data_IF_031710363145
#
_entry.id   IF_031710363145
#
_cell.length_a   1.000
_cell.length_b   1.000
_cell.length_c   1.000
_cell.angle_alpha   90.00
_cell.angle_beta   90.00
_cell.angle_gamma   90.00
#
_symmetry.space_group_name_H-M   'P 1'
#
loop_
_entity.id
_entity.type
_entity.pdbx_description
1 polymer ?
#
# COMPACT_ATOMS: atom_id res chain seq x y z
N UNK A 1 -31.96 -47.88 2.45
CA UNK A 1 -32.63 -47.94 3.80
C UNK A 1 -32.20 -46.72 4.45
N UNK A 2 -32.91 -45.55 4.68
CA UNK A 2 -32.29 -44.54 5.60
C UNK A 2 -32.95 -44.66 7.03
N UNK A 3 -32.62 -44.35 8.02
CA UNK A 3 -32.65 -44.51 9.00
C UNK A 3 -32.35 -42.95 9.92
N UNK A 4 -33.46 -41.85 9.97
CA UNK A 4 -33.36 -40.35 10.56
C UNK A 4 -33.11 -40.63 12.02
N UNK A 5 -32.87 -39.88 12.56
CA UNK A 5 -32.32 -39.71 13.78
C UNK A 5 -32.66 -38.36 14.00
N UNK A 6 -34.15 -38.35 14.39
CA UNK A 6 -34.65 -36.87 15.39
C UNK A 6 -34.38 -36.73 17.03
N UNK A 7 -33.27 -35.39 17.26
CA UNK A 7 -32.82 -34.89 18.24
C UNK A 7 -34.02 -34.52 18.72
N UNK A 8 -34.65 -35.03 20.11
CA UNK A 8 -35.43 -34.06 20.89
C UNK A 8 -34.96 -32.80 21.89
N UNK A 9 -35.06 -31.46 21.41
CA UNK A 9 -34.71 -30.43 22.29
C UNK A 9 -35.55 -30.50 23.40
N UNK A 10 -34.98 -30.43 24.93
CA UNK A 10 -35.31 -30.42 25.89
C UNK A 10 -35.82 -29.11 26.20
N UNK A 11 -36.80 -28.41 26.96
CA UNK A 11 -36.89 -27.21 27.56
C UNK A 11 -35.99 -26.74 28.54
N UNK A 12 -35.78 -25.31 28.47
CA UNK A 12 -34.88 -24.73 29.94
C UNK A 12 -35.66 -24.00 30.88
N UNK A 13 -35.28 -24.49 31.81
CA UNK A 13 -36.13 -23.94 33.18
C UNK A 13 -35.44 -22.79 33.55
N UNK A 14 -36.46 -21.80 34.31
CA UNK A 14 -35.83 -20.89 35.64
C UNK A 14 -35.18 -19.35 34.25
N UNK A 15 -36.33 -18.11 34.48
CA UNK A 15 -36.10 -16.69 34.53
C UNK A 15 -36.32 -16.69 35.83
N UNK A 16 -34.93 -16.09 36.07
CA UNK A 16 -34.63 -15.16 37.70
C UNK A 16 -35.12 -14.36 36.92
N UNK A 17 -35.59 -12.97 37.85
CA UNK A 17 -35.85 -11.80 37.48
C UNK A 17 -34.52 -11.07 38.30
N UNK A 18 -33.76 -10.57 37.70
CA UNK A 18 -32.81 -8.94 37.91
C UNK A 18 -33.46 -7.76 38.15
N UNK A 19 -33.57 -7.01 39.19
CA UNK A 19 -34.33 -6.25 39.71
C UNK A 19 -32.83 -5.14 38.88
N UNK A 20 -33.50 -4.17 38.16
CA UNK A 20 -32.66 -2.82 37.32
C UNK A 20 -31.75 -1.90 38.87
N UNK A 21 -30.05 -2.11 38.38
CA UNK A 21 -29.29 -1.31 39.08
C UNK A 21 -29.61 -0.11 38.05
N UNK A 22 -29.59 0.95 38.87
CA UNK A 22 -29.13 2.39 38.06
C UNK A 22 -27.96 2.47 37.97
N UNK A 23 -28.06 2.32 36.61
CA UNK A 23 -27.12 2.62 35.91
C UNK A 23 -26.61 3.70 34.32
N UNK A 24 -28.52 4.07 34.37
CA UNK A 24 -28.18 4.62 33.16
C UNK A 24 -27.34 6.07 32.99
N UNK A 25 -27.28 6.51 33.58
CA UNK A 25 -26.73 8.26 33.77
C UNK A 25 -25.36 8.05 33.12
N UNK A 26 -24.83 7.15 34.07
CA UNK A 26 -22.98 7.23 33.58
C UNK A 26 -22.63 6.74 32.03
N UNK A 27 -23.72 5.71 31.26
CA UNK A 27 -23.31 5.61 30.34
C UNK A 27 -24.14 6.80 28.97
N UNK A 28 -24.82 7.60 29.43
CA UNK A 28 -25.44 8.96 28.61
C UNK A 28 -24.52 9.99 28.39
N UNK A 29 -23.34 10.28 29.72
CA UNK A 29 -22.52 11.18 29.89
C UNK A 29 -21.15 10.68 29.43
N UNK A 30 -21.15 9.22 29.61
CA UNK A 30 -19.69 9.00 28.64
C UNK A 30 -19.98 9.03 26.73
N UNK A 31 -20.83 8.93 26.68
CA UNK A 31 -21.80 8.92 25.15
C UNK A 31 -21.48 10.29 25.09
N UNK A 32 -22.03 11.17 25.45
CA UNK A 32 -22.12 12.43 25.17
C UNK A 32 -20.54 13.12 25.44
N UNK A 33 -19.48 12.58 26.25
CA UNK A 33 -18.11 13.56 26.00
C UNK A 33 -17.37 12.27 25.09
N UNK A 34 -17.72 10.99 24.49
CA UNK A 34 -16.99 10.75 23.43
C UNK A 34 -17.59 11.09 22.11
N UNK A 35 -18.97 11.62 21.73
CA UNK A 35 -19.42 12.52 21.21
C UNK A 35 -18.57 13.54 20.78
N UNK A 36 -18.49 14.19 21.84
CA UNK A 36 -18.04 15.81 21.96
C UNK A 36 -16.52 15.99 21.49
N UNK A 37 -15.79 14.95 22.04
CA UNK A 37 -14.42 14.68 20.98
C UNK A 37 -14.44 14.28 19.98
N UNK A 38 -15.18 13.27 19.21
CA UNK A 38 -14.87 13.01 18.02
C UNK A 38 -15.16 14.49 17.24
N UNK A 39 -16.06 15.45 17.39
CA UNK A 39 -16.46 16.71 16.68
C UNK A 39 -15.22 17.45 17.19
N UNK A 40 -14.14 17.68 18.11
CA UNK A 40 -13.31 18.35 18.28
C UNK A 40 -12.14 17.63 17.39
N UNK A 41 -12.16 16.43 17.45
CA UNK A 41 -10.72 15.63 16.34
C UNK A 41 -11.03 16.00 15.14
N UNK A 42 -12.32 15.81 14.82
CA UNK A 42 -12.88 16.08 13.54
C UNK A 42 -11.90 17.12 12.67
N UNK A 43 -12.24 18.50 13.63
CA UNK A 43 -12.22 19.68 13.27
C UNK A 43 -10.67 20.07 13.41
N UNK A 44 -9.91 19.51 14.26
CA UNK A 44 -8.44 19.20 14.53
C UNK A 44 -7.40 18.81 13.42
N UNK A 45 -8.25 17.36 13.11
CA UNK A 45 -7.78 16.94 11.83
C UNK A 45 -7.49 17.74 10.47
N UNK A 46 -8.89 18.27 10.23
CA UNK A 46 -9.16 19.29 9.20
C UNK A 46 -8.11 20.24 8.76
N UNK A 47 -8.10 21.19 10.13
CA UNK A 47 -6.70 22.23 10.48
C UNK A 47 -5.50 21.69 10.04
N UNK A 48 -5.63 20.67 10.79
CA UNK A 48 -4.15 19.78 10.26
C UNK A 48 -3.44 19.72 8.69
N UNK A 49 -4.46 19.00 8.05
CA UNK A 49 -4.82 19.16 6.65
C UNK A 49 -4.28 20.22 6.13
N UNK A 50 -5.45 21.32 5.93
CA UNK A 50 -5.38 22.42 5.67
C UNK A 50 -4.20 23.38 5.79
N UNK A 51 -3.33 23.06 6.98
CA UNK A 51 -2.14 23.65 7.70
C UNK A 51 -0.69 22.80 6.67
N UNK A 52 -0.62 21.37 6.38
CA UNK A 52 0.02 20.94 5.40
C UNK A 52 -0.12 21.05 4.14
N UNK A 53 -1.77 21.60 3.68
CA UNK A 53 -1.82 22.12 2.23
C UNK A 53 -1.23 23.55 1.61
N UNK A 54 -1.46 24.65 2.42
CA UNK A 54 -0.77 25.26 2.95
C UNK A 54 0.62 26.12 2.96
N UNK A 55 1.29 25.15 4.25
CA UNK A 55 2.79 24.91 4.07
C UNK A 55 3.48 24.73 3.03
N UNK A 56 3.10 23.28 1.94
CA UNK A 56 3.10 23.03 1.01
C UNK A 56 3.21 24.39 -0.16
N UNK A 57 2.28 24.43 -0.25
CA UNK A 57 1.91 25.41 -1.50
C UNK A 57 3.09 26.51 -1.07
N UNK A 58 2.68 27.20 -0.20
CA UNK A 58 3.74 28.38 -0.05
C UNK A 58 5.46 28.19 -0.16
N UNK A 59 5.75 26.62 0.29
CA UNK A 59 6.96 26.73 0.08
C UNK A 59 7.31 26.24 -1.50
N UNK A 60 6.47 25.56 -2.06
CA UNK A 60 6.78 25.49 -3.60
C UNK A 60 6.75 26.60 -4.21
N UNK A 61 5.79 27.31 -4.24
CA UNK A 61 5.68 28.93 -4.60
C UNK A 61 6.74 30.00 -4.60
N UNK A 62 7.74 30.04 -3.43
CA UNK A 62 8.91 30.92 -2.75
C UNK A 62 10.27 30.28 -3.49
N UNK A 63 9.85 29.12 -3.79
CA UNK A 63 11.23 27.89 -3.76
C UNK A 63 11.83 27.22 -5.02
N UNK A 64 10.74 26.57 -5.89
CA UNK A 64 10.53 26.37 -6.89
C UNK A 64 11.19 26.72 -8.35
N UNK A 65 12.25 26.55 -8.72
CA UNK A 65 13.19 27.22 -9.81
C UNK A 65 12.56 27.77 -11.37
N UNK A 66 11.46 27.10 -10.96
CA UNK A 66 10.31 27.43 -12.08
C UNK A 66 9.13 27.47 -11.80
N UNK A 67 8.09 28.43 -11.80
CA UNK A 67 7.09 28.34 -11.83
C UNK A 67 5.60 27.37 -12.13
N UNK A 68 5.04 26.35 -11.11
CA UNK A 68 4.76 25.05 -12.00
C UNK A 68 3.27 25.87 -12.21
N UNK A 69 2.32 25.26 -13.54
CA UNK A 69 1.37 25.79 -13.79
C UNK A 69 0.14 25.76 -12.84
N UNK A 70 0.53 24.42 -12.07
CA UNK A 70 -0.59 24.47 -11.24
C UNK A 70 0.15 23.45 -9.91
N UNK A 71 -0.39 23.85 -8.53
CA UNK A 71 -0.12 22.68 -7.78
C UNK A 71 -1.39 21.83 -7.14
N UNK A 72 -1.26 20.19 -7.39
CA UNK A 72 -1.99 19.43 -7.11
C UNK A 72 -1.36 18.44 -5.82
N UNK A 73 -2.51 18.40 -4.65
CA UNK A 73 -2.71 16.99 -3.97
C UNK A 73 -3.12 15.83 -4.81
N UNK A 74 -2.85 15.08 -4.07
CA UNK A 74 -3.74 13.76 -4.75
C UNK A 74 -3.28 12.11 -3.46
N UNK A 75 -3.54 11.41 -3.68
CA UNK A 75 -3.26 10.56 -2.29
C UNK A 75 -4.48 10.60 -1.99
N UNK A 76 -4.41 9.78 -0.56
CA UNK A 76 -5.41 10.08 0.69
C UNK A 76 -5.77 11.40 1.50
N UNK A 77 -4.88 12.54 1.13
CA UNK A 77 -4.85 13.40 1.32
C UNK A 77 -5.48 14.69 0.79
N UNK A 78 -5.57 13.99 -0.44
CA UNK A 78 -6.33 14.86 -1.78
C UNK A 78 -8.30 14.17 -1.42
N UNK A 79 -7.96 12.99 -1.24
CA UNK A 79 -9.43 12.08 -0.51
C UNK A 79 -9.84 12.99 0.66
N UNK A 80 -9.25 13.54 1.23
CA UNK A 80 -9.77 13.41 3.20
C UNK A 80 -9.63 12.16 3.56
N UNK A 81 -8.99 11.53 3.13
CA UNK A 81 -8.75 9.79 3.74
C UNK A 81 -7.68 9.69 4.17
N UNK A 82 -6.98 10.43 4.78
CA UNK A 82 -5.59 10.44 5.30
C UNK A 82 -5.80 9.79 6.69
N UNK A 83 -4.66 9.76 7.41
CA UNK A 83 -4.39 9.07 8.88
C UNK A 83 -3.93 10.09 9.90
N UNK A 84 -4.45 10.78 11.10
CA UNK A 84 -3.98 12.11 11.29
C UNK A 84 -4.07 11.13 13.14
N UNK A 85 -2.96 10.82 13.68
CA UNK A 85 -3.23 10.47 14.94
C UNK A 85 -2.43 12.32 15.80
N UNK A 86 -3.48 12.23 16.75
CA UNK A 86 -3.50 13.63 17.36
C UNK A 86 -3.31 13.36 18.55
N UNK A 87 -2.00 14.18 19.69
CA UNK A 87 -1.62 13.36 20.95
C UNK A 87 -0.98 15.11 21.14
N UNK A 88 -1.51 15.39 22.61
CA UNK A 88 -0.48 16.25 23.41
C UNK A 88 -0.48 17.41 22.56
N UNK A 89 -0.92 17.98 21.42
CA UNK A 89 -0.26 19.08 20.98
C UNK A 89 -0.09 18.71 19.96
N UNK A 90 0.61 17.31 19.45
CA UNK A 90 1.35 16.87 18.21
C UNK A 90 0.16 16.27 17.27
N UNK A 91 0.74 16.22 15.95
CA UNK A 91 -0.02 15.33 14.84
C UNK A 91 0.95 14.76 14.35
N UNK A 92 0.65 13.52 14.02
CA UNK A 92 1.59 12.35 13.18
C UNK A 92 0.70 12.17 11.78
N UNK A 93 0.97 12.14 10.57
CA UNK A 93 0.23 11.41 9.75
C UNK A 93 0.96 10.23 9.42
N UNK A 94 -0.17 9.07 9.19
CA UNK A 94 0.55 8.20 9.12
C UNK A 94 0.58 7.79 7.51
N UNK A 95 1.49 7.15 6.94
CA UNK A 95 1.39 7.61 5.33
C UNK A 95 2.45 8.81 4.33
N UNK A 96 2.11 9.50 3.59
CA UNK A 96 2.73 10.52 2.78
C UNK A 96 1.52 11.41 2.31
N UNK A 97 1.85 12.67 2.32
CA UNK A 97 1.39 13.71 1.26
C UNK A 97 1.54 13.91 0.02
N UNK A 98 1.18 13.49 -1.21
CA UNK A 98 1.21 13.43 -2.47
C UNK A 98 1.14 14.84 -3.40
N UNK A 99 1.76 15.42 -3.77
CA UNK A 99 1.93 16.87 -4.31
C UNK A 99 2.54 16.53 -5.53
N UNK A 100 1.65 17.04 -6.60
CA UNK A 100 1.76 16.65 -8.08
C UNK A 100 2.28 18.92 -8.82
N UNK A 101 3.56 18.87 -9.02
CA UNK A 101 3.60 19.93 -9.71
C UNK A 101 3.62 20.16 -11.13
N UNK A 102 2.61 20.79 -11.76
CA UNK A 102 2.35 20.85 -13.17
C UNK A 102 2.78 21.66 -13.54
N UNK A 103 3.91 21.56 -14.63
CA UNK A 103 4.79 22.11 -15.84
C UNK A 103 3.91 22.39 -17.01
N UNK A 104 3.95 23.71 -17.44
CA UNK A 104 3.90 23.85 -18.78
C UNK A 104 4.40 23.03 -19.58
N UNK A 105 5.44 22.94 -19.67
CA UNK A 105 6.60 22.55 -20.40
C UNK A 105 7.41 21.10 -19.84
N UNK A 106 8.09 20.52 -20.42
CA UNK A 106 8.53 19.08 -20.15
C UNK A 106 9.93 19.57 -19.77
N UNK A 107 10.53 20.92 -20.26
CA UNK A 107 11.82 21.33 -19.62
C UNK A 107 11.59 21.65 -17.94
N UNK A 108 10.55 22.54 -17.79
CA UNK A 108 10.21 22.94 -16.68
C UNK A 108 10.36 22.04 -15.70
N UNK A 109 9.35 20.70 -15.72
CA UNK A 109 9.31 19.64 -15.50
C UNK A 109 10.77 18.83 -15.13
N UNK A 110 11.86 18.63 -15.76
CA UNK A 110 12.96 18.31 -15.73
C UNK A 110 13.63 19.02 -15.09
N UNK A 111 13.67 20.35 -14.67
CA UNK A 111 14.52 21.46 -14.20
C UNK A 111 13.36 21.33 -12.42
N UNK A 112 12.73 21.27 -12.10
CA UNK A 112 11.90 20.90 -10.56
C UNK A 112 12.84 19.27 -9.72
N UNK A 113 12.29 18.28 -11.13
CA UNK A 113 13.18 17.12 -10.65
C UNK A 113 14.35 17.03 -9.39
N UNK A 114 14.92 17.64 -10.11
CA UNK A 114 16.42 17.46 -9.34
C UNK A 114 16.08 18.54 -7.63
N UNK A 115 15.17 19.08 -7.88
CA UNK A 115 14.89 19.84 -5.92
C UNK A 115 13.89 19.67 -5.22
N UNK A 116 12.94 18.31 -6.08
CA UNK A 116 11.92 17.77 -5.16
C UNK A 116 12.25 17.71 -3.92
N UNK A 117 13.24 16.26 -3.87
CA UNK A 117 13.62 15.80 -2.40
C UNK A 117 14.20 16.78 -1.52
N UNK A 118 14.81 18.28 -2.22
CA UNK A 118 15.01 19.36 -1.03
C UNK A 118 13.43 19.86 -0.95
N UNK A 119 12.97 19.92 -1.48
CA UNK A 119 11.70 20.52 -1.01
C UNK A 119 10.84 20.34 -0.72
N UNK A 120 10.42 18.68 -0.45
CA UNK A 120 10.06 17.95 0.33
C UNK A 120 10.60 18.32 1.99
N UNK A 121 12.04 17.72 1.81
CA UNK A 121 12.66 18.13 3.02
C UNK A 121 12.56 19.43 3.72
N UNK A 122 12.55 20.46 3.09
CA UNK A 122 12.44 21.74 3.99
C UNK A 122 10.59 22.09 4.38
N UNK A 123 9.76 21.41 4.07
CA UNK A 123 8.28 20.92 3.88
C UNK A 123 7.88 20.48 4.85
N UNK A 124 8.84 19.31 5.22
CA UNK A 124 8.52 18.27 6.68
C UNK A 124 9.38 19.13 7.64
N UNK A 125 10.29 19.70 7.08
CA UNK A 125 10.77 20.71 8.49
C UNK A 125 10.18 21.86 9.17
N UNK A 126 9.20 22.65 8.26
CA UNK A 126 8.72 23.54 8.45
C UNK A 126 7.17 23.38 9.21
N UNK A 127 6.85 22.11 8.46
CA UNK A 127 5.48 21.03 9.35
C UNK A 127 5.94 20.21 10.66
N UNK A 128 7.12 19.82 11.17
CA UNK A 128 7.84 19.74 12.55
C UNK A 128 8.22 20.37 13.33
N UNK A 129 8.58 21.80 13.27
CA UNK A 129 8.51 23.50 13.77
C UNK A 129 6.71 23.41 14.42
N UNK A 130 5.60 23.20 13.40
CA UNK A 130 4.29 23.49 14.01
C UNK A 130 3.74 21.98 14.48
N UNK A 131 4.93 20.91 15.23
CA UNK A 131 4.45 20.17 15.62
C UNK A 131 3.90 19.11 14.81
N UNK A 132 3.81 19.27 13.60
CA UNK A 132 3.60 17.91 12.25
C UNK A 132 4.42 17.10 12.01
N UNK A 133 4.38 15.94 12.13
CA UNK A 133 5.54 14.73 11.46
C UNK A 133 4.06 14.38 10.24
N UNK A 134 4.71 14.50 9.30
CA UNK A 134 3.99 14.51 8.09
C UNK A 134 5.23 14.31 6.82
N UNK A 135 5.71 12.80 5.97
CA UNK A 135 5.92 13.08 5.04
C UNK A 135 5.36 13.49 3.79
N UNK A 136 6.14 14.12 3.04
CA UNK A 136 6.23 14.93 1.60
C UNK A 136 6.54 13.75 0.58
N UNK A 137 5.81 13.80 -0.34
CA UNK A 137 6.11 13.10 -1.31
C UNK A 137 6.14 14.27 -2.78
N UNK A 138 6.97 15.20 -3.80
CA UNK A 138 7.17 15.63 -4.66
C UNK A 138 7.43 15.07 -6.02
N UNK A 139 6.09 15.33 -7.08
CA UNK A 139 6.38 14.82 -8.41
C UNK A 139 6.28 15.96 -8.99
N UNK A 140 7.22 16.31 -10.24
CA UNK A 140 6.64 16.98 -11.68
C UNK A 140 6.49 16.36 -12.80
N UNK A 141 5.51 16.72 -12.89
CA UNK A 141 5.04 16.51 -14.47
C UNK A 141 4.71 17.97 -15.56
N UNK A 142 4.99 17.28 -17.01
CA UNK A 142 4.32 18.56 -17.53
C UNK A 142 2.72 17.99 -17.63
N UNK A 143 2.15 19.33 -18.71
CA UNK A 143 1.06 19.36 -19.87
C UNK A 143 0.73 18.30 -20.11
N UNK A 144 1.81 18.02 -20.82
CA UNK A 144 1.77 16.96 -21.76
C UNK A 144 1.94 15.47 -22.10
N UNK A 145 2.48 15.17 -20.31
CA UNK A 145 2.51 14.34 -19.70
C UNK A 145 0.86 13.93 -19.32
N UNK A 146 0.54 14.65 -18.94
CA UNK A 146 -0.86 14.40 -18.16
C UNK A 146 -1.76 14.44 -19.23
N UNK A 147 -1.78 14.82 -20.91
CA UNK A 147 -2.44 14.54 -22.08
C UNK A 147 -2.53 13.18 -22.39
N UNK A 148 -1.03 12.97 -22.00
CA UNK A 148 -1.30 11.09 -22.76
C UNK A 148 -1.04 10.28 -21.94
N UNK A 149 -1.45 10.55 -20.69
CA UNK A 149 -1.30 9.26 -19.86
C UNK A 149 -2.30 8.37 -20.04
N UNK A 150 -2.02 7.24 -20.30
CA UNK A 150 -2.52 6.08 -20.04
C UNK A 150 -3.70 5.84 -19.15
N UNK A 151 -4.74 5.47 -19.51
CA UNK A 151 -5.48 4.22 -18.21
C UNK A 151 -4.95 3.24 -17.03
N UNK A 152 -4.73 4.27 -15.80
CA UNK A 152 -4.58 3.39 -14.80
C UNK A 152 -4.73 3.94 -13.65
N UNK A 153 -4.57 3.30 -12.09
CA UNK A 153 -5.42 3.75 -11.45
C UNK A 153 -5.18 4.82 -10.68
N UNK A 154 -3.67 5.19 -10.78
CA UNK A 154 -3.54 6.80 -10.30
C UNK A 154 -4.28 7.77 -11.00
N UNK A 155 -3.65 7.56 -12.52
CA UNK A 155 -4.61 8.52 -13.29
C UNK A 155 -6.32 8.85 -12.92
N UNK A 156 -6.83 7.82 -13.01
CA UNK A 156 -8.08 7.71 -12.41
C UNK A 156 -8.63 8.28 -11.38
N UNK A 157 -8.06 8.17 -10.07
CA UNK A 157 -7.74 9.07 -8.93
C UNK A 157 -7.51 10.04 -9.14
N UNK A 158 -5.98 10.74 -9.51
CA UNK A 158 -6.02 11.95 -9.62
C UNK A 158 -6.96 12.56 -10.53
N UNK A 159 -7.56 12.33 -11.44
CA UNK A 159 -8.24 13.15 -12.11
C UNK A 159 -9.72 13.20 -11.16
N UNK A 160 -10.30 12.48 -10.44
CA UNK A 160 -11.51 11.93 -10.23
C UNK A 160 -11.68 12.92 -8.64
N UNK A 161 -10.21 12.90 -7.79
CA UNK A 161 -10.26 12.87 -6.52
C UNK A 161 -8.88 14.06 -6.14
N UNK A 162 -8.39 14.26 -7.16
CA UNK A 162 -6.99 15.39 -7.40
C UNK A 162 -7.42 16.32 -6.81
N UNK A 163 -7.09 17.40 -5.88
CA UNK A 163 -7.58 18.78 -6.02
C UNK A 163 -6.17 19.74 -6.08
N UNK A 164 -6.85 20.67 -6.94
CA UNK A 164 -5.73 22.35 -7.32
C UNK A 164 -5.75 22.50 -6.08
N UNK A 165 -4.87 22.87 -5.46
CA UNK A 165 -4.36 24.11 -4.49
C UNK A 165 -4.08 24.97 -5.20
N UNK A 166 -3.29 25.51 -6.15
CA UNK A 166 -2.86 26.25 -7.00
C UNK A 166 -2.71 26.83 -8.49
N UNK A 167 -3.35 27.38 -8.96
CA UNK A 167 -2.84 27.80 -10.41
C UNK A 167 -4.01 27.47 -11.24
N UNK A 168 -4.10 26.70 -12.76
CA UNK A 168 -4.89 26.44 -13.49
C UNK A 168 -5.86 25.34 -12.87
N UNK A 169 -6.92 25.76 -12.25
CA UNK A 169 -8.40 24.38 -11.73
C UNK A 169 -8.45 23.44 -12.54
N UNK A 170 -8.76 23.66 -13.70
CA UNK A 170 -8.73 22.93 -14.77
C UNK A 170 -7.63 21.63 -15.26
N UNK A 171 -6.00 21.80 -14.57
CA UNK A 171 -5.18 21.10 -14.92
C UNK A 171 -5.28 19.72 -14.70
N UNK A 172 -6.36 18.95 -13.74
CA UNK A 172 -6.61 17.62 -13.71
C UNK A 172 -7.32 17.38 -15.03
N UNK A 173 -8.03 17.78 -15.36
CA UNK A 173 -9.03 17.75 -16.72
C UNK A 173 -8.48 17.84 -18.10
N UNK A 174 -6.80 18.17 -18.19
CA UNK A 174 -5.94 16.95 -19.41
C UNK A 174 -5.73 15.52 -18.93
N UNK A 175 -5.65 15.35 -17.96
CA UNK A 175 -5.99 13.70 -18.14
C UNK A 175 -6.98 12.93 -18.39
N UNK A 176 -6.49 12.13 -20.07
CA UNK A 176 -7.66 11.94 -20.81
C UNK A 176 -9.18 10.89 -19.48
N UNK A 177 -10.43 11.42 -20.14
CA UNK A 177 -10.99 10.47 -19.52
C UNK A 177 -11.28 8.98 -20.03
N UNK A 178 -11.08 8.20 -19.06
CA UNK A 178 -11.64 6.63 -19.73
C UNK A 178 -12.27 5.69 -18.63
N UNK A 179 -12.51 4.69 -19.51
CA UNK A 179 -13.70 3.97 -18.73
C UNK A 179 -12.54 2.81 -17.85
N UNK A 180 -13.07 2.48 -16.65
CA UNK A 180 -12.84 1.98 -15.73
C UNK A 180 -12.36 0.33 -16.47
N UNK A 181 -13.29 -0.04 -17.71
CA UNK A 181 -12.33 -1.43 -17.86
C UNK A 181 -11.39 -1.04 -18.99
N UNK A 182 -10.62 0.27 -18.92
CA UNK A 182 -9.77 0.64 -19.79
C UNK A 182 -8.16 0.74 -18.73
N UNK A 183 -8.28 0.18 -17.78
CA UNK A 183 -7.47 0.33 -16.68
C UNK A 183 -6.76 -1.35 -16.73
N UNK A 184 -5.71 -1.93 -16.99
CA UNK A 184 -4.94 -2.97 -16.84
C UNK A 184 -4.96 -3.47 -16.06
N UNK A 185 -5.98 -4.56 -15.78
CA UNK A 185 -5.90 -5.96 -14.48
C UNK A 185 -4.30 -5.88 -13.44
N UNK A 186 -3.38 -5.92 -14.72
CA UNK A 186 -2.12 -5.58 -13.90
C UNK A 186 -1.77 -4.68 -13.25
N UNK A 187 -2.29 -3.34 -12.96
CA UNK A 187 -1.78 -2.31 -12.29
C UNK A 187 -2.13 -2.57 -10.87
N UNK A 188 -3.16 -3.24 -10.79
CA UNK A 188 -3.69 -3.54 -9.45
C UNK A 188 -2.47 -3.82 -8.85
N UNK A 189 -2.73 -5.49 -9.37
CA UNK A 189 -1.88 -6.72 -9.20
C UNK A 189 -0.35 -6.26 -8.60
N UNK A 190 0.35 -4.93 -9.71
CA UNK A 190 1.53 -4.58 -9.18
C UNK A 190 1.66 -3.75 -8.37
N UNK A 191 0.48 -3.18 -7.77
CA UNK A 191 -0.17 -1.72 -6.54
C UNK A 191 0.91 -2.86 -5.22
N UNK A 192 -0.43 -4.52 -5.15
CA UNK A 192 0.03 -4.97 -4.12
C UNK A 192 1.49 -5.56 -4.26
N UNK A 193 2.16 -6.13 -4.94
CA UNK A 193 3.53 -6.34 -5.25
C UNK A 193 4.46 -5.04 -5.22
N UNK A 194 3.86 -4.09 -5.05
CA UNK A 194 5.28 -2.79 -4.23
C UNK A 194 4.55 -3.00 -2.69
N UNK A 195 2.89 -3.24 -2.22
CA UNK A 195 3.18 -2.80 -1.13
C UNK A 195 3.84 -4.31 -0.51
N UNK A 196 3.94 -5.43 -1.04
CA UNK A 196 5.00 -6.53 -0.24
C UNK A 196 6.20 -6.04 -0.43
N UNK A 197 6.92 -5.46 -1.22
CA UNK A 197 8.08 -4.57 -1.37
C UNK A 197 8.65 -3.89 0.15
N UNK A 198 7.05 -3.09 -0.14
CA UNK A 198 7.62 -1.79 0.99
C UNK A 198 7.50 -2.68 2.31
N UNK A 199 6.67 -3.53 2.32
CA UNK A 199 6.37 -4.23 3.82
C UNK A 199 7.67 -5.09 4.28
N UNK A 200 8.51 -5.61 3.48
CA UNK A 200 9.42 -5.85 3.64
C UNK A 200 11.08 -5.25 3.89
N UNK A 201 11.02 -4.06 3.81
CA UNK A 201 11.18 -2.94 5.01
C UNK A 201 11.50 -2.84 5.86
N UNK A 202 10.33 -3.69 6.28
CA UNK A 202 10.09 -3.08 7.97
C UNK A 202 10.24 -4.41 8.99
N UNK A 203 9.78 -5.65 7.81
CA UNK A 203 9.82 -7.14 8.47
C UNK A 203 10.78 -7.42 9.96
N UNK A 204 11.80 -7.23 9.59
CA UNK A 204 12.96 -7.50 10.75
C UNK A 204 12.38 -6.70 11.87
N UNK A 205 11.37 -5.48 12.18
CA UNK A 205 10.85 -5.01 13.54
C UNK A 205 10.87 -6.39 14.73
N UNK A 206 9.81 -7.35 14.07
CA UNK A 206 9.26 -8.38 14.11
C UNK A 206 10.39 -9.11 15.19
N UNK A 207 11.38 -9.08 14.96
CA UNK A 207 12.46 -9.63 16.17
C UNK A 207 13.49 -8.44 16.66
N UNK A 208 13.56 -7.41 15.98
CA UNK A 208 14.29 -6.58 16.58
C UNK A 208 13.98 -5.71 17.99
N UNK A 209 12.42 -5.41 17.49
CA UNK A 209 11.60 -5.17 18.55
C UNK A 209 11.95 -3.63 18.40
N UNK A 210 12.31 -2.55 17.38
CA UNK A 210 12.51 -1.30 17.17
C UNK A 210 10.75 -0.64 17.01
N UNK A 211 10.55 -0.19 17.58
CA UNK A 211 8.86 0.02 17.79
C UNK A 211 8.72 0.92 16.71
N UNK A 212 9.78 2.05 16.16
CA UNK A 212 9.81 2.98 15.01
C UNK A 212 9.30 1.98 13.73
N UNK A 213 9.82 1.18 13.68
CA UNK A 213 10.06 0.14 12.70
C UNK A 213 8.63 -1.08 12.60
N UNK A 214 8.22 -1.22 13.91
CA UNK A 214 7.12 -2.02 14.35
C UNK A 214 5.97 -1.26 13.94
N UNK A 215 6.01 0.41 14.46
CA UNK A 215 4.68 1.11 13.84
C UNK A 215 4.81 0.92 12.21
N UNK A 216 5.95 1.49 11.37
CA UNK A 216 5.80 1.38 9.78
C UNK A 216 5.28 0.04 9.97
N UNK A 217 5.83 -1.44 10.13
CA UNK A 217 5.73 -2.04 9.78
C UNK A 217 3.58 -2.75 9.81
N UNK A 218 3.10 -2.30 10.75
CA UNK A 218 1.74 -2.57 11.31
C UNK A 218 1.10 -1.83 10.21
N UNK A 219 1.88 -0.18 9.86
CA UNK A 219 0.56 0.19 9.17
C UNK A 219 1.18 -0.08 7.63
N UNK A 220 2.03 -0.66 7.29
CA UNK A 220 1.81 -1.15 5.79
C UNK A 220 1.25 -2.25 6.09
N UNK A 221 0.80 -2.62 6.94
CA UNK A 221 0.10 -4.27 7.27
C UNK A 221 -1.49 -3.78 6.44
N UNK A 222 -1.52 -2.73 7.64
CA UNK A 222 -3.06 -1.86 7.35
C UNK A 222 -3.06 -1.66 5.84
N UNK A 223 -2.03 -1.25 5.34
CA UNK A 223 -2.48 -0.36 3.95
C UNK A 223 -2.24 -1.42 2.54
N UNK A 224 -1.46 -2.90 2.80
CA UNK A 224 -2.06 -3.88 1.79
C UNK A 224 -3.12 -4.69 2.18
N UNK A 225 -3.67 -4.48 2.80
CA UNK A 225 -5.10 -4.84 2.96
C UNK A 225 -6.13 -4.02 2.29
N UNK A 226 -6.24 -3.35 2.10
CA UNK A 226 -6.73 -1.86 1.30
C UNK A 226 -6.27 -2.13 -0.17
N UNK A 227 -5.31 -2.72 -0.26
CA UNK A 227 -4.81 -2.69 -2.41
C UNK A 227 -5.41 -3.76 -2.16
N UNK A 228 -5.53 -4.58 -1.49
CA UNK A 228 -6.32 -6.26 -1.84
C UNK A 228 -7.67 -6.17 -2.03
N UNK A 229 -8.19 -4.84 -1.58
CA UNK A 229 -10.03 -4.28 -1.91
C UNK A 229 -9.71 -3.82 -3.38
N UNK A 230 -8.41 -2.85 -3.72
CA UNK A 230 -8.44 -2.47 -4.66
C UNK A 230 -7.98 -3.82 -5.97
N UNK A 231 -7.65 -4.51 -5.94
CA UNK A 231 -7.26 -5.49 -6.72
C UNK A 231 -8.36 -6.62 -6.73
N UNK A 232 -8.94 -6.91 -6.16
CA UNK A 232 -10.56 -7.62 -6.31
C UNK A 232 -11.68 -6.62 -6.78
N UNK A 233 -11.60 -5.46 -6.53
CA UNK A 233 -12.97 -4.40 -7.39
C UNK A 233 -12.63 -4.17 -8.54
N UNK A 234 -10.91 -3.62 -9.03
CA UNK A 234 -10.60 -3.76 -10.11
C UNK A 234 -10.56 -5.05 -11.36
N UNK A 235 -10.83 -5.80 -10.65
CA UNK A 235 -11.04 -7.27 -11.69
C UNK A 235 -12.38 -7.67 -11.41
N UNK A 236 -13.21 -7.20 -11.07
CA UNK A 236 -14.48 -7.24 -10.57
C UNK A 236 -14.77 -6.54 -11.60
N UNK A 237 -14.33 -5.20 -11.96
CA UNK A 237 -15.49 -4.31 -12.54
C UNK A 237 -16.03 -2.64 -12.34
N UNK A 238 -15.46 -2.92 -10.63
CA UNK A 238 -16.37 -2.36 -10.03
C UNK A 238 -15.85 -0.94 -8.99
N UNK A 239 -14.30 -0.94 -9.56
CA UNK A 239 -13.28 -0.14 -8.93
C UNK A 239 -13.97 1.39 -8.26
N UNK A 240 -13.45 1.54 -7.66
CA UNK A 240 -13.74 3.32 -6.78
C UNK A 240 -12.57 3.72 -5.93
N UNK A 241 -12.70 5.30 -6.03
CA UNK A 241 -10.96 5.93 -6.13
C UNK A 241 -10.94 6.20 -4.58
N UNK A 242 -12.48 6.17 -3.17
CA UNK A 242 -11.77 6.06 -2.01
C UNK A 242 -12.05 4.80 -1.23
N UNK A 243 -11.73 5.18 0.07
CA UNK A 243 -11.45 3.59 1.07
C UNK A 243 -13.15 3.71 1.26
N UNK A 244 -14.17 4.62 1.27
CA UNK A 244 -15.53 4.58 1.70
C UNK A 244 -16.20 3.64 0.71
N UNK A 245 -16.09 4.49 -0.46
CA UNK A 245 -16.93 3.65 -1.92
C UNK A 245 -15.94 2.15 -1.99
N UNK A 246 -14.92 1.95 -1.78
CA UNK A 246 -14.48 0.31 -1.84
C UNK A 246 -14.82 -0.54 -0.61
N UNK A 247 -15.22 -0.41 0.31
CA UNK A 247 -15.46 -0.98 1.31
C UNK A 247 -17.37 -1.33 0.86
N UNK A 248 -18.24 -0.36 0.78
CA UNK A 248 -19.22 -0.50 0.39
C UNK A 248 -19.16 -1.77 -1.15
N UNK A 249 -18.83 -1.26 -1.94
CA UNK A 249 -18.59 -1.68 -3.47
C UNK A 249 -18.22 -3.61 -2.59
N UNK A 250 -16.89 -3.50 -1.94
CA UNK A 250 -16.58 -5.19 -1.83
C UNK A 250 -17.98 -5.66 -0.99
N UNK A 251 -18.49 -5.05 -0.28
CA UNK A 251 -19.30 -5.51 0.84
C UNK A 251 -20.22 -6.17 -0.03
N UNK A 252 -21.42 -5.54 -1.07
CA UNK A 252 -22.07 -5.54 -2.39
C UNK A 252 -21.60 -7.15 -2.89
N UNK A 253 -20.25 -6.78 -3.63
CA UNK A 253 -19.64 -8.29 -3.95
C UNK A 253 -19.30 -9.13 -3.03
N UNK A 254 -19.32 -8.91 -1.89
CA UNK A 254 -18.88 -10.08 -0.96
C UNK A 254 -19.96 -11.52 -1.16
N UNK A 255 -21.63 -11.36 -1.90
CA UNK A 255 -21.96 -12.05 -2.09
C UNK A 255 -21.58 -13.56 -3.12
N UNK A 256 -21.23 -12.46 -4.31
CA UNK A 256 -20.62 -13.23 -5.93
C UNK A 256 -19.67 -13.47 -5.89
N UNK A 257 -19.07 -13.56 -4.12
CA UNK A 257 -17.44 -14.39 -4.16
C UNK A 257 -17.57 -15.27 -3.60
N UNK A 258 -18.83 -15.62 -3.07
CA UNK A 258 -19.19 -16.82 -2.55
C UNK A 258 -18.27 -18.08 -2.53
N UNK A 259 -17.69 -18.38 -3.66
CA UNK A 259 -15.93 -19.70 -3.83
C UNK A 259 -15.25 -19.05 -3.19
N UNK A 260 -14.65 -17.92 -3.15
CA UNK A 260 -13.58 -17.81 -2.53
C UNK A 260 -13.37 -17.43 -0.75
N UNK A 261 -12.46 -18.59 -0.70
CA UNK A 261 -12.59 -18.99 1.30
C UNK A 261 -12.09 -17.82 1.46
N UNK A 262 -11.62 -16.52 1.18
CA UNK A 262 -10.39 -15.28 1.49
C UNK A 262 -11.73 -14.27 1.89
N UNK A 263 -12.98 -14.64 0.87
CA UNK A 263 -13.94 -13.27 0.38
C UNK A 263 -14.50 -12.37 2.04
N UNK A 264 -14.90 -13.35 2.56
CA UNK A 264 -15.36 -12.61 3.86
C UNK A 264 -14.17 -12.01 4.87
N UNK A 265 -13.02 -12.88 4.70
CA UNK A 265 -12.08 -12.11 6.08
C UNK A 265 -11.66 -10.90 5.07
N UNK A 266 -11.12 -10.71 4.30
CA UNK A 266 -10.86 -9.75 2.86
C UNK A 266 -11.90 -8.69 3.26
N UNK A 267 -13.13 -8.88 3.15
CA UNK A 267 -14.00 -7.72 3.27
C UNK A 267 -14.59 -7.25 5.10
N UNK A 268 -14.12 -8.02 5.79
CA UNK A 268 -14.33 -8.12 7.29
C UNK A 268 -13.20 -6.82 7.78
N UNK A 269 -12.19 -7.47 7.34
CA UNK A 269 -10.77 -6.88 7.58
C UNK A 269 -10.57 -5.51 6.82
N UNK A 270 -10.67 -5.21 5.51
CA UNK A 270 -11.18 -4.10 4.83
C UNK A 270 -11.81 -2.95 5.42
N UNK A 271 -13.31 -3.27 6.15
CA UNK A 271 -13.94 -2.66 7.19
C UNK A 271 -12.56 -1.69 8.02
N UNK A 272 -12.39 -2.83 9.12
CA UNK A 272 -11.41 -2.12 10.38
C UNK A 272 -11.07 -1.47 9.86
N UNK A 273 -10.23 -1.69 9.06
CA UNK A 273 -8.72 -1.12 8.61
C UNK A 273 -9.10 0.64 8.11
N UNK A 274 -10.47 0.43 7.16
CA UNK A 274 -10.48 1.65 6.57
C UNK A 274 -11.27 2.67 8.15
N UNK A 275 -12.22 1.90 8.92
CA UNK A 275 -12.76 2.55 9.95
C UNK A 275 -11.24 3.46 10.73
N UNK A 276 -10.46 2.98 11.63
CA UNK A 276 -9.26 3.11 11.83
C UNK A 276 -8.52 4.11 10.64
N UNK A 277 -8.44 3.90 9.64
CA UNK A 277 -8.05 5.02 8.83
C UNK A 277 -8.53 6.45 8.50
N UNK A 278 -9.68 6.07 8.61
CA UNK A 278 -10.48 7.19 8.23
C UNK A 278 -11.01 8.02 10.12
N UNK A 279 -10.79 7.23 10.93
CA UNK A 279 -10.86 7.65 12.38
C UNK A 279 -9.64 6.88 13.22
N UNK A 280 -8.66 7.20 12.95
CA UNK A 280 -7.72 6.91 13.98
C UNK A 280 -7.78 7.08 15.56
N UNK A 281 -8.46 8.61 16.43
CA UNK A 281 -8.53 8.42 17.35
C UNK A 281 -9.30 7.63 18.18
N UNK A 282 -10.37 6.41 17.55
CA UNK A 282 -11.64 6.07 17.96
C UNK A 282 -10.67 4.67 18.23
N UNK A 283 -11.70 4.39 19.49
CA UNK A 283 -11.33 2.74 20.24
C UNK A 283 -10.99 1.52 19.11
N UNK A 284 -9.99 1.44 19.17
CA UNK A 284 -9.26 0.08 18.35
C UNK A 284 -8.55 -0.58 18.59
N UNK A 285 -8.23 -1.74 18.35
CA UNK A 285 -7.04 -2.59 18.19
C UNK A 285 -5.88 -1.73 17.82
N UNK A 286 -6.02 -1.25 16.80
CA UNK A 286 -5.27 -0.49 15.81
C UNK A 286 -4.74 1.18 16.75
N UNK A 287 -5.41 2.07 17.15
CA UNK A 287 -5.40 2.98 17.85
C UNK A 287 -5.12 2.61 18.90
N UNK A 288 -4.98 1.68 19.72
CA UNK A 288 -4.31 1.15 21.19
C UNK A 288 -2.93 1.27 20.57
N UNK A 289 -2.37 0.25 19.71
CA UNK A 289 -0.96 -0.11 19.07
C UNK A 289 -0.44 1.10 18.72
N UNK A 290 -0.98 2.12 17.95
CA UNK A 290 -0.36 3.37 17.03
C UNK A 290 -0.59 4.42 18.59
N UNK A 291 -1.30 4.22 19.42
CA UNK A 291 -1.22 5.32 20.57
C UNK A 291 -0.04 4.81 21.07
N UNK A 292 0.29 3.74 21.19
CA UNK A 292 1.88 3.21 22.73
C UNK A 292 1.11 3.29 23.92
N UNK A 293 -0.06 2.56 24.34
CA UNK A 293 -0.78 2.17 25.13
C UNK A 293 -0.42 1.47 25.85
N UNK A 294 0.30 0.29 24.45
CA UNK A 294 0.63 -1.21 25.13
C UNK A 294 1.99 -1.43 25.51
N UNK A 295 2.42 -2.21 26.60
CA UNK A 295 4.26 -2.65 26.95
C UNK A 295 4.62 -3.38 25.46
N UNK A 296 6.04 -3.21 25.14
CA UNK A 296 6.76 -3.22 24.46
C UNK A 296 6.37 -5.33 23.72
N UNK A 297 6.29 -5.85 24.75
CA UNK A 297 5.96 -7.59 24.13
C UNK A 297 4.58 -7.48 23.60
N UNK A 298 3.70 -6.87 24.04
CA UNK A 298 2.47 -6.60 23.65
C UNK A 298 2.20 -6.29 22.16
N UNK A 299 2.80 -5.31 22.15
CA UNK A 299 3.13 -4.35 20.85
C UNK A 299 3.60 -5.67 19.27
N UNK A 300 4.42 -6.15 20.09
CA UNK A 300 5.83 -7.04 19.26
C UNK A 300 4.75 -8.26 18.94
N UNK A 301 3.78 -8.99 19.84
CA UNK A 301 2.62 -10.27 19.79
C UNK A 301 1.82 -9.56 18.52
N UNK A 302 1.59 -8.37 18.74
CA UNK A 302 -0.08 -8.05 18.17
C UNK A 302 0.89 -7.81 16.72
N UNK A 303 1.26 -7.14 16.40
CA UNK A 303 2.26 -7.00 14.93
C UNK A 303 2.59 -8.41 14.47
N UNK A 304 3.23 -9.17 14.78
CA UNK A 304 3.50 -10.60 13.93
C UNK A 304 1.95 -11.49 13.71
N UNK A 305 0.90 -11.40 14.86
CA UNK A 305 -0.28 -11.97 14.82
C UNK A 305 -0.79 -10.69 13.11
N UNK A 306 -0.84 -9.77 13.08
CA UNK A 306 -0.90 -8.82 11.77
C UNK A 306 -0.53 -9.38 10.79
N UNK A 307 0.84 -9.49 10.98
CA UNK A 307 1.51 -9.60 9.47
C UNK A 307 0.82 -11.13 9.32
N UNK A 308 1.13 -11.83 9.86
CA UNK A 308 1.07 -13.21 9.24
C UNK A 308 -0.17 -13.60 8.87
N UNK A 309 -1.82 -13.23 9.67
CA UNK A 309 -2.96 -13.19 9.12
C UNK A 309 -3.15 -12.26 7.73
N UNK A 310 -2.46 -11.28 7.86
CA UNK A 310 -3.02 -10.63 6.72
C UNK A 310 -1.48 -11.38 5.72
N UNK A 311 -0.63 -12.02 5.53
CA UNK A 311 0.27 -12.87 4.87
C UNK A 311 -0.98 -13.93 4.04
N UNK A 312 -1.39 -14.95 5.24
CA UNK A 312 -2.33 -15.40 4.53
C UNK A 312 -3.57 -15.55 3.64
N UNK A 313 -4.00 -14.20 3.92
CA UNK A 313 -5.07 -13.56 3.20
C UNK A 313 -4.43 -12.85 1.56
N UNK A 314 -3.46 -12.22 2.16
CA UNK A 314 -2.71 -11.97 0.69
C UNK A 314 -2.31 -13.37 0.22
N UNK A 315 -2.00 -14.08 0.50
CA UNK A 315 -1.66 -15.41 -0.13
C UNK A 315 -2.91 -15.91 -1.41
N UNK A 316 -4.03 -15.93 -0.53
CA UNK A 316 -5.51 -16.47 -1.28
C UNK A 316 -5.65 -15.34 -2.12
N UNK A 317 -5.72 -13.87 -2.21
CA UNK A 317 -6.01 -13.06 -2.93
C UNK A 317 -4.93 -12.94 -4.19
N UNK A 318 -4.06 -12.98 -3.47
CA UNK A 318 -2.50 -12.78 -5.00
C UNK A 318 -2.79 -13.73 -5.76
N UNK A 319 -3.04 -15.08 -5.42
CA UNK A 319 -3.16 -16.64 -6.61
C UNK A 319 -4.51 -16.24 -7.26
N UNK A 320 -5.96 -15.54 -6.43
CA UNK A 320 -6.64 -15.57 -7.67
C UNK A 320 -6.48 -14.32 -8.25
N UNK A 321 -5.69 -13.42 -7.82
CA UNK A 321 -5.73 -12.09 -9.01
C UNK A 321 -4.56 -13.20 -10.30
N UNK A 322 -3.91 -13.59 -9.52
CA UNK A 322 -2.84 -14.25 -10.71
C UNK A 322 -3.15 -14.92 -11.89
N UNK A 323 -4.57 -15.88 -11.31
CA UNK A 323 -5.42 -16.80 -11.66
C UNK A 323 -6.00 -15.76 -13.23
N UNK A 324 -6.73 -14.64 -12.22
CA UNK A 324 -7.09 -13.68 -13.73
C UNK A 324 -6.64 -13.35 -14.22
N UNK A 325 -5.39 -12.86 -14.13
CA UNK A 325 -4.09 -12.58 -15.18
C UNK A 325 -3.65 -13.57 -16.18
N UNK A 326 -2.98 -14.93 -15.62
CA UNK A 326 -2.95 -15.88 -16.90
C UNK A 326 -4.44 -16.88 -17.53
N UNK A 327 -5.33 -16.58 -16.79
CA UNK A 327 -6.78 -17.05 -17.60
C UNK A 327 -7.09 -18.09 -17.62
N UNK A 328 -6.34 -19.05 -16.22
CA UNK A 328 -6.30 -20.41 -16.22
C UNK A 328 -6.22 -20.48 -14.64
N UNK A 329 -7.09 -21.58 -13.91
CA UNK A 329 -7.11 -21.85 -12.77
C UNK A 329 -5.37 -22.60 -12.16
N UNK A 330 -4.48 -21.80 -11.41
CA UNK A 330 -2.85 -22.15 -10.70
C UNK A 330 -3.61 -23.40 -9.86
N UNK A 331 -2.51 -24.38 -10.28
CA UNK A 331 -2.61 -25.75 -8.96
C UNK A 331 -2.59 -24.88 -7.20
N UNK A 332 -3.26 -25.42 -6.36
CA UNK A 332 -3.32 -24.94 -4.87
C UNK A 332 -1.77 -24.77 -4.53
N UNK A 333 -0.95 -25.67 -5.02
CA UNK A 333 0.46 -25.48 -4.26
C UNK A 333 1.16 -24.61 -5.02
N UNK A 334 1.10 -23.90 -6.29
CA UNK A 334 1.88 -23.19 -7.22
C UNK A 334 2.74 -22.39 -6.20
N UNK A 335 4.18 -22.58 -6.02
CA UNK A 335 4.59 -21.31 -5.73
C UNK A 335 4.82 -19.98 -6.00
N UNK A 336 4.80 -19.38 -5.37
CA UNK A 336 4.77 -17.58 -5.91
C UNK A 336 5.71 -17.07 -6.75
N UNK A 337 7.20 -17.63 -6.71
CA UNK A 337 8.04 -16.97 -7.66
C UNK A 337 7.42 -17.80 -9.18
N UNK A 338 7.01 -19.18 -8.98
CA UNK A 338 6.51 -19.84 -10.98
C UNK A 338 5.49 -19.09 -11.44
N UNK A 339 4.84 -18.65 -10.11
CA UNK A 339 3.38 -17.67 -10.84
C UNK A 339 3.60 -16.39 -11.10
N UNK A 340 4.33 -16.06 -10.64
CA UNK A 340 4.97 -14.40 -10.86
C UNK A 340 6.02 -14.15 -11.90
N UNK A 341 6.64 -15.36 -12.18
CA UNK A 341 7.25 -15.57 -13.52
C UNK A 341 6.96 -15.95 -14.70
N UNK A 342 5.85 -16.72 -14.55
CA UNK A 342 4.52 -17.23 -15.91
C UNK A 342 3.73 -15.63 -16.09
N UNK A 343 3.85 -14.73 -15.01
CA UNK A 343 2.97 -13.85 -15.46
C UNK A 343 4.14 -12.43 -16.12
N UNK A 344 5.34 -12.28 -15.65
CA UNK A 344 6.24 -11.99 -16.27
C UNK A 344 7.00 -12.55 -17.11
N UNK A 345 6.45 -13.41 -17.55
CA UNK A 345 7.04 -14.02 -19.24
C UNK A 345 5.81 -13.10 -20.30
N UNK A 346 4.41 -12.91 -19.76
CA UNK A 346 3.37 -12.77 -20.90
C UNK A 346 3.43 -11.07 -20.97
N UNK A 347 4.21 -10.62 -20.46
CA UNK A 347 4.24 -9.11 -20.78
C UNK A 347 4.40 -8.99 -22.00
N UNK A 348 4.36 -7.65 -22.80
CA UNK A 348 4.42 -7.15 -24.03
C UNK A 348 6.04 -7.37 -24.33
N UNK A 349 6.64 -7.53 -25.36
CA UNK A 349 8.23 -7.39 -25.79
C UNK A 349 8.78 -6.17 -25.09
N UNK A 350 7.70 -4.97 -25.96
CA UNK A 350 8.48 -4.18 -25.78
C UNK A 350 8.85 -3.14 -24.74
N UNK A 351 7.45 -3.71 -23.76
CA UNK A 351 7.40 -3.01 -22.41
C UNK A 351 8.81 -4.20 -21.44
N UNK A 352 9.13 -5.00 -21.86
CA UNK A 352 10.62 -5.99 -21.28
C UNK A 352 11.91 -5.19 -21.99
N UNK A 353 11.89 -4.78 -23.25
CA UNK A 353 12.64 -4.43 -24.05
C UNK A 353 12.99 -2.85 -23.10
N UNK A 354 11.87 -2.52 -23.37
CA UNK A 354 12.26 -1.01 -22.91
C UNK A 354 12.69 -1.11 -21.28
N UNK A 355 12.29 -1.75 -20.50
CA UNK A 355 12.58 -2.19 -18.92
C UNK A 355 14.26 -1.96 -18.79
N UNK A 356 14.20 -3.49 -19.98
CA UNK A 356 15.99 -3.42 -19.88
C UNK A 356 16.63 -2.66 -20.69
N UNK A 357 16.14 -1.75 -21.60
CA UNK A 357 17.16 -0.77 -22.13
C UNK A 357 17.53 0.54 -20.99
N UNK A 358 16.29 0.86 -20.11
CA UNK A 358 16.69 2.01 -18.95
C UNK A 358 17.27 1.33 -18.31
N UNK A 359 17.04 -0.44 -17.73
CA UNK A 359 18.50 -0.38 -17.29
C UNK A 359 19.50 0.11 -17.09
N UNK A 360 19.77 -0.85 -18.31
CA UNK A 360 21.33 -0.66 -19.32
C UNK A 360 21.59 0.86 -19.12
N UNK A 361 20.66 1.83 -19.05
CA UNK A 361 21.22 3.42 -19.70
C UNK A 361 21.47 3.81 -18.21
N UNK A 362 20.58 3.91 -16.86
CA UNK A 362 21.05 4.21 -15.72
C UNK A 362 21.98 3.30 -14.88
N UNK A 363 22.09 1.93 -15.41
CA UNK A 363 23.16 0.89 -14.54
C UNK A 363 23.99 0.80 -15.55
N UNK A 364 24.61 1.48 -16.49
CA UNK A 364 25.78 0.97 -17.17
C UNK A 364 26.86 -0.23 -17.20
N UNK A 365 27.62 0.16 -15.43
CA UNK A 365 28.42 -1.21 -14.79
C UNK A 365 27.23 -2.29 -14.89
N UNK A 366 26.35 -2.47 -14.48
CA UNK A 366 25.55 -3.44 -14.28
C UNK A 366 25.91 -4.30 -15.63
N UNK A 367 25.51 -4.34 -16.85
CA UNK A 367 25.70 -5.25 -17.83
C UNK A 367 27.28 -5.73 -18.27
N UNK A 368 28.17 -5.08 -17.67
CA UNK A 368 29.55 -5.50 -17.12
C UNK A 368 29.95 -6.01 -16.64
N UNK A 369 29.73 -5.91 -15.70
CA UNK A 369 29.77 -7.15 -13.94
C UNK A 369 28.89 -8.45 -14.23
N UNK A 370 27.94 -8.17 -15.21
CA UNK A 370 26.77 -9.45 -14.80
C UNK A 370 27.07 -10.50 -16.12
N UNK A 371 27.82 -9.96 -17.46
CA UNK A 371 27.74 -10.76 -18.78
C UNK A 371 26.51 -10.78 -19.45
N UNK A 372 26.71 -11.05 -20.51
CA UNK A 372 25.52 -10.88 -21.57
C UNK A 372 24.67 -12.00 -21.67
N UNK A 373 25.39 -13.36 -21.45
CA UNK A 373 24.11 -14.37 -21.18
C UNK A 373 23.46 -14.36 -20.12
N UNK A 374 23.66 -13.56 -18.57
CA UNK A 374 22.54 -13.23 -17.62
C UNK A 374 21.69 -12.52 -17.88
N UNK A 375 22.31 -11.07 -18.94
CA UNK A 375 21.33 -10.54 -19.33
C UNK A 375 20.07 -11.57 -20.28
N UNK A 376 20.56 -11.71 -21.35
CA UNK A 376 19.99 -12.56 -22.37
C UNK A 376 19.09 -13.67 -21.41
N UNK A 377 19.21 -14.17 -20.79
CA UNK A 377 18.35 -15.32 -20.11
C UNK A 377 17.43 -14.41 -19.21
N UNK A 378 17.72 -13.66 -18.51
CA UNK A 378 16.67 -12.74 -17.39
C UNK A 378 15.55 -11.85 -18.55
N UNK A 379 16.04 -11.22 -19.91
CA UNK A 379 15.65 -10.89 -20.68
C UNK A 379 14.19 -11.31 -20.89
N UNK A 380 14.41 -12.91 -21.28
CA UNK A 380 13.33 -13.52 -21.61
C UNK A 380 12.48 -14.27 -20.67
N UNK A 381 12.80 -14.07 -20.15
CA UNK A 381 11.90 -14.34 -18.52
C UNK A 381 11.05 -13.32 -17.85
N UNK A 382 11.84 -11.74 -18.13
CA UNK A 382 10.58 -10.79 -17.69
C UNK A 382 11.22 -9.45 -18.15
N UNK A 383 10.84 -8.33 -17.73
CA UNK A 383 11.09 -7.19 -17.21
C UNK A 383 12.09 -6.98 -16.07
N UNK A 384 12.91 -6.27 -15.57
CA UNK A 384 13.68 -6.04 -14.80
C UNK A 384 12.46 -5.98 -13.74
N UNK A 385 11.40 -5.28 -13.56
CA UNK A 385 10.83 -4.85 -12.53
C UNK A 385 9.82 -6.10 -12.18
N UNK A 386 9.73 -6.70 -13.08
CA UNK A 386 8.74 -7.68 -12.97
C UNK A 386 9.09 -9.07 -12.63
N UNK A 387 10.71 -8.98 -13.12
CA UNK A 387 11.45 -9.76 -11.97
C UNK A 387 11.55 -9.88 -10.65
N UNK A 388 11.71 -8.29 -10.38
CA UNK A 388 11.64 -8.25 -9.07
C UNK A 388 10.51 -8.21 -8.12
N UNK A 389 9.58 -8.55 -8.78
CA UNK A 389 7.98 -8.85 -8.37
C UNK A 389 7.57 -10.21 -7.68
N UNK A 390 8.36 -11.05 -8.87
CA UNK A 390 8.75 -12.14 -8.52
C UNK A 390 9.35 -12.76 -7.41
N UNK A 391 10.49 -12.30 -7.45
CA UNK A 391 11.68 -12.39 -6.44
C UNK A 391 10.94 -12.38 -5.15
N UNK A 392 10.40 -10.69 -5.24
CA UNK A 392 9.63 -10.21 -3.69
C UNK A 392 8.66 -11.22 -3.41
N UNK A 393 7.29 -11.87 -3.92
CA UNK A 393 6.65 -12.42 -4.09
C UNK A 393 7.19 -13.78 -3.26
N UNK A 394 8.10 -14.18 -3.67
CA UNK A 394 8.92 -15.80 -3.20
C UNK A 394 9.29 -15.40 -1.96
N UNK A 395 10.35 -14.02 -1.50
CA UNK A 395 10.56 -13.70 0.12
C UNK A 395 9.74 -13.52 0.68
N UNK A 396 8.43 -12.64 0.39
CA UNK A 396 7.50 -12.36 1.05
C UNK A 396 6.62 -13.44 1.70
N UNK A 397 6.63 -14.92 0.65
CA UNK A 397 5.45 -15.14 1.49
C UNK A 397 6.32 -16.32 2.50
N UNK A 398 8.25 -16.32 2.15
CA UNK A 398 8.85 -16.98 2.86
C UNK A 398 9.06 -16.33 3.79
N UNK A 399 8.56 -15.62 4.19
CA UNK A 399 8.35 -14.88 5.72
C UNK A 399 7.58 -15.80 6.70
N UNK A 400 6.45 -16.32 6.53
CA UNK A 400 5.96 -17.33 7.45
C UNK A 400 6.97 -18.32 7.65
N UNK A 401 7.90 -19.04 7.03
CA UNK A 401 8.46 -20.13 7.45
C UNK A 401 9.46 -19.60 8.07
N UNK A 402 9.94 -18.26 8.07
CA UNK A 402 11.24 -17.71 8.92
C UNK A 402 10.43 -17.39 10.41
N UNK A 403 9.42 -16.50 10.15
CA UNK A 403 8.73 -16.21 11.63
C UNK A 403 8.63 -17.60 12.61
N UNK A 404 7.80 -18.47 12.04
CA UNK A 404 7.82 -19.84 12.50
C UNK A 404 8.49 -20.90 12.59
N UNK A 405 10.01 -20.54 12.76
CA UNK A 405 11.33 -21.05 12.76
C UNK A 405 11.32 -22.13 12.23
N UNK A 406 11.04 -21.63 10.66
CA UNK A 406 11.31 -22.84 9.65
C UNK A 406 12.82 -22.18 8.57
N UNK A 407 13.60 -21.58 9.32
CA UNK A 407 14.64 -21.20 8.54
C UNK A 407 15.45 -21.65 7.37
N UNK A 408 15.32 -23.04 7.78
CA UNK A 408 16.62 -23.38 6.44
C UNK A 408 15.16 -23.30 5.37
N UNK A 409 13.82 -23.87 5.26
CA UNK A 409 12.81 -23.60 3.79
C UNK A 409 12.70 -22.29 3.50
N UNK A 410 13.16 -20.95 4.34
CA UNK A 410 13.21 -19.56 3.51
C UNK A 410 13.66 -19.54 3.38
N UNK A 411 15.37 -20.17 3.63
CA UNK A 411 16.51 -19.93 3.02
C UNK A 411 17.00 -20.58 1.43
N UNK A 412 16.17 -21.66 1.06
CA UNK A 412 15.83 -22.61 0.15
C UNK A 412 15.14 -21.96 -0.52
N UNK A 413 13.90 -21.03 -0.23
CA UNK A 413 12.94 -20.51 -1.11
C UNK A 413 14.05 -18.89 -1.51
N UNK A 414 14.67 -18.39 -0.66
CA UNK A 414 15.99 -17.50 -1.15
C UNK A 414 16.60 -17.46 -2.35
N UNK A 415 17.37 -18.91 -1.93
CA UNK A 415 18.53 -19.55 -3.00
C UNK A 415 17.94 -19.78 -4.27
N UNK A 416 16.07 -19.81 -4.26
CA UNK A 416 16.12 -20.51 -5.51
C UNK A 416 15.08 -18.99 -6.66
N UNK A 417 15.16 -17.89 -5.17
CA UNK A 417 14.72 -16.81 -6.52
C UNK A 417 15.50 -15.54 -6.74
N UNK A 418 16.43 -15.77 -5.85
CA UNK A 418 17.85 -14.86 -6.37
C UNK A 418 18.34 -14.81 -7.55
N UNK A 419 18.62 -15.72 -8.40
CA UNK A 419 18.97 -16.14 -9.56
C UNK A 419 18.37 -15.50 -10.91
N UNK A 420 16.76 -15.14 -10.18
CA UNK A 420 15.91 -13.95 -11.42
C UNK A 420 15.95 -12.82 -10.76
N UNK A 421 16.51 -12.77 -9.70
CA UNK A 421 16.59 -11.19 -9.21
C UNK A 421 17.91 -10.68 -10.29
N UNK A 422 17.62 -9.12 -10.80
CA UNK A 422 18.16 -8.76 -11.86
C UNK A 422 19.60 -8.20 -11.27
N UNK A 423 19.36 -7.53 -10.25
CA UNK A 423 20.28 -6.58 -9.58
C UNK A 423 21.58 -7.24 -8.60
N UNK A 424 21.42 -9.05 -8.02
CA UNK A 424 22.85 -9.62 -7.96
C UNK A 424 23.41 -10.01 -8.38
N UNK A 425 24.49 -9.80 -7.59
CA UNK A 425 25.90 -10.24 -7.90
C UNK A 425 25.37 -11.93 -7.93
N UNK A 426 26.43 -12.40 -8.95
CA UNK A 426 26.58 -13.96 -9.26
C UNK A 426 27.26 -14.46 -7.68
N UNK A 427 27.19 -15.74 -7.20
CA UNK A 427 27.68 -16.52 -5.87
C UNK A 427 27.08 -16.02 -4.55
N UNK A 428 26.31 -15.17 -4.19
CA UNK A 428 25.82 -14.87 -2.51
C UNK A 428 24.43 -16.04 -2.36
N UNK A 429 24.81 -17.04 -1.38
CA UNK A 429 24.09 -17.31 -0.24
C UNK A 429 23.78 -16.55 0.32
N UNK A 430 22.62 -15.92 0.01
CA UNK A 430 22.08 -15.20 1.27
C UNK A 430 20.73 -16.05 1.88
N UNK A 431 21.14 -15.86 3.30
CA UNK A 431 19.76 -15.75 4.78
C UNK A 431 19.00 -15.04 3.71
N UNK A 432 17.37 -15.36 4.08
CA UNK A 432 16.19 -14.57 4.05
C UNK A 432 16.63 -13.03 4.18
N UNK A 433 16.58 -12.51 5.46
CA UNK A 433 16.71 -11.37 5.66
C UNK A 433 17.57 -10.37 4.69
N UNK A 434 19.22 -11.22 4.86
CA UNK A 434 19.48 -10.66 3.91
C UNK A 434 19.13 -10.35 2.10
N UNK A 435 18.77 -11.40 1.93
CA UNK A 435 17.72 -11.55 0.80
C UNK A 435 16.93 -10.28 0.24
N UNK A 436 16.12 -10.56 1.68
CA UNK A 436 14.97 -9.35 1.50
C UNK A 436 15.21 -7.60 1.32
N UNK A 437 16.59 -7.19 2.08
CA UNK A 437 17.01 -6.45 2.42
C UNK A 437 17.90 -6.17 0.85
N UNK A 438 18.66 -6.88 0.38
CA UNK A 438 19.01 -6.46 -1.33
C UNK A 438 17.76 -6.01 -2.10
N UNK A 439 16.59 -6.90 -2.24
CA UNK A 439 15.33 -6.56 -3.27
C UNK A 439 15.04 -5.52 -2.38
N UNK A 440 14.83 -4.67 -1.00
CA UNK A 440 14.63 -3.44 -0.70
C UNK A 440 15.35 -2.24 -1.45
N UNK A 441 16.56 -2.64 -1.06
CA UNK A 441 17.63 -1.36 -1.69
C UNK A 441 17.20 -1.31 -3.15
N UNK A 442 17.43 -2.60 -4.09
CA UNK A 442 17.14 -2.28 -5.49
C UNK A 442 15.69 -1.72 -5.69
N UNK A 443 14.68 -1.55 -5.01
CA UNK A 443 13.48 -1.11 -5.36
C UNK A 443 13.57 0.04 -5.20
N UNK A 444 14.15 0.73 -4.04
CA UNK A 444 13.98 2.09 -3.54
C UNK A 444 15.47 2.81 -5.16
N UNK A 445 16.18 1.79 -5.45
CA UNK A 445 17.24 2.61 -5.92
C UNK A 445 16.80 2.84 -7.62
N UNK A 446 16.16 1.69 -8.02
CA UNK A 446 15.82 1.53 -9.19
C UNK A 446 14.78 1.27 -9.93
N UNK A 447 13.39 1.58 -8.99
CA UNK A 447 12.20 0.75 -9.76
C UNK A 447 11.70 2.06 -8.98
N UNK A 448 11.42 2.43 -7.66
CA UNK A 448 10.40 3.64 -7.19
C UNK A 448 10.62 4.47 -7.88
N UNK A 449 12.10 5.63 -8.62
CA UNK A 449 12.18 6.66 -9.05
C UNK A 449 11.33 7.03 -10.29
N UNK A 450 11.34 5.46 -11.18
CA UNK A 450 10.61 5.58 -12.15
C UNK A 450 9.45 5.64 -12.74
N UNK A 451 8.82 6.80 -11.46
CA UNK A 451 7.48 6.86 -11.59
C UNK A 451 7.23 8.54 -11.83
N UNK A 452 8.69 9.27 -11.65
CA UNK A 452 8.70 10.13 -12.53
C UNK A 452 8.87 10.40 -14.24
#
# INVERSE_FOLDING_TARGET
MATDRVVKVQPAVGVQKVTPRSGVGTLHVRRAQEADKDKTDVSRTAAVREQILATAVENVLARSPVAPAAVVVGGSVGREEHTILLRDGYARVLGDAEFFLICSTMQGARQLRGDLDSLAAEIEAQLADQAIDCRITCSAMSADILRKMSPHILALELRQTGKVLWGDPKALELIPAFALTSIPKWDAWRSVSNRMIEQLDYVDALWSGDRPRLVELVYWTLKIQLELATLVLLFCGVYRPTYRERVEELERLRRNLDGAPWAAALANRVVACTEFKLNPNSSSSYADFFSGAWETARELTFAREEFLTVLGLLRGVWLWGAEQLVGRELEKRAQPLEVALHIARRQDWRWRARGWARLGLTERDWLTTQGWERFLRLSLRGSPRFLLYAVSAALYFAGEDWLTGKATSANQISARALPYFPFAREQTTLDWPQASRIVVSAWNQFLRPSWA
#
